data_IF_595698692596
#
_entry.id   IF_595698692596
#
_cell.length_a   1.000
_cell.length_b   1.000
_cell.length_c   1.000
_cell.angle_alpha   90.00
_cell.angle_beta   90.00
_cell.angle_gamma   90.00
#
_symmetry.space_group_name_H-M   'P 1'
#
loop_
_entity.id
_entity.type
_entity.pdbx_description
1 polymer ?
#
# COMPACT_ATOMS: atom_id res chain seq x y z
N UNK A 1 14.40 -0.62 -2.55
CA UNK A 1 13.86 -0.20 -1.77
C UNK A 1 13.00 1.01 -2.40
N UNK A 2 12.30 2.13 -2.70
CA UNK A 2 11.64 3.18 -3.35
C UNK A 2 12.05 4.45 -3.11
N UNK A 3 12.91 4.70 -2.41
CA UNK A 3 13.89 5.88 -1.99
C UNK A 3 15.20 5.76 -1.69
N UNK A 4 15.54 6.77 -2.03
CA UNK A 4 17.48 6.66 -2.07
C UNK A 4 17.92 6.33 -0.63
N UNK A 5 18.50 5.55 -0.53
CA UNK A 5 19.77 5.29 0.89
C UNK A 5 19.62 6.44 2.08
N UNK A 6 19.85 7.42 1.43
CA UNK A 6 20.40 8.44 2.53
C UNK A 6 19.02 9.15 3.42
N UNK A 7 18.05 8.82 2.59
CA UNK A 7 16.90 9.11 3.16
C UNK A 7 16.03 8.50 3.99
N UNK A 8 16.05 7.04 3.54
CA UNK A 8 16.24 5.50 4.36
C UNK A 8 16.98 5.86 5.96
N UNK A 9 18.02 6.16 6.15
CA UNK A 9 18.96 6.38 7.21
C UNK A 9 18.43 7.43 7.77
N UNK A 10 17.70 8.36 7.01
CA UNK A 10 17.66 9.83 8.22
C UNK A 10 16.03 9.16 8.53
N UNK A 11 15.30 8.74 7.80
CA UNK A 11 14.27 8.42 8.77
C UNK A 11 13.52 7.96 9.91
N UNK A 12 12.83 8.44 10.52
CA UNK A 12 12.73 8.12 11.39
C UNK A 12 11.89 6.42 11.54
N UNK A 13 11.50 6.17 10.81
CA UNK A 13 10.34 4.61 10.58
C UNK A 13 10.48 4.44 9.11
N UNK A 14 10.62 3.55 8.40
CA UNK A 14 10.13 2.80 7.45
C UNK A 14 9.43 1.67 7.55
N UNK A 15 8.14 1.38 6.90
CA UNK A 15 7.38 0.73 6.59
C UNK A 15 6.23 0.73 5.86
N UNK A 16 5.88 -0.60 4.51
CA UNK A 16 5.23 -0.55 3.98
C UNK A 16 3.70 -0.78 4.54
N UNK A 17 2.68 -0.10 4.13
CA UNK A 17 1.27 -0.37 4.39
C UNK A 17 0.74 -1.52 3.50
N UNK A 18 1.28 -1.49 2.68
CA UNK A 18 0.30 -2.22 1.46
C UNK A 18 -0.38 -1.62 0.88
N UNK A 19 -1.69 -2.19 0.44
CA UNK A 19 -2.28 -1.46 -0.58
C UNK A 19 -4.11 -2.04 -0.90
N UNK A 20 -4.68 -1.66 -1.32
CA UNK A 20 -6.16 -2.03 -1.72
C UNK A 20 -6.54 -1.79 -3.19
N UNK A 21 -7.26 -2.76 -4.06
CA UNK A 21 -8.15 -3.26 -4.97
C UNK A 21 -9.22 -2.49 -5.00
N UNK A 22 -10.16 -1.53 -4.95
CA UNK A 22 -11.59 -1.34 -4.71
C UNK A 22 -12.41 -1.59 -6.41
N UNK A 23 -12.41 -2.24 -6.56
CA UNK A 23 -12.99 -2.44 -8.20
C UNK A 23 -14.46 -2.08 -8.36
N UNK A 24 -15.10 -1.84 -6.96
CA UNK A 24 -16.27 -1.43 -6.79
C UNK A 24 -16.61 0.16 -7.11
N UNK A 25 -15.03 0.84 -6.97
CA UNK A 25 -15.45 2.56 -7.09
C UNK A 25 -14.45 3.06 -8.48
N UNK A 26 -14.24 2.00 -9.26
CA UNK A 26 -13.51 1.69 -10.79
C UNK A 26 -14.73 2.10 -11.83
N UNK A 27 -14.44 2.78 -13.05
CA UNK A 27 -15.30 2.76 -13.79
C UNK A 27 -15.02 1.42 -14.55
N UNK A 28 -15.74 1.24 -15.46
CA UNK A 28 -15.94 -0.36 -16.22
C UNK A 28 -14.82 -0.72 -17.12
N UNK A 29 -14.00 0.53 -17.92
CA UNK A 29 -12.81 0.70 -18.47
C UNK A 29 -11.84 0.15 -17.90
N UNK A 30 -11.55 0.91 -16.58
CA UNK A 30 -10.20 0.99 -15.56
C UNK A 30 -10.66 -0.77 -14.99
N UNK A 31 -11.62 -0.70 -14.45
CA UNK A 31 -11.63 -2.21 -13.61
C UNK A 31 -10.80 -3.44 -15.09
N UNK A 32 -11.36 -2.94 -16.28
CA UNK A 32 -11.20 -4.27 -16.83
C UNK A 32 -9.44 -4.08 -16.72
N UNK A 33 -8.63 -2.96 -17.33
CA UNK A 33 -7.19 -2.91 -17.51
C UNK A 33 -6.80 -3.43 -16.51
N UNK A 34 -7.00 -2.97 -15.23
CA UNK A 34 -6.85 -3.63 -13.81
C UNK A 34 -6.64 -4.65 -13.58
N UNK A 35 -8.36 -5.40 -13.61
CA UNK A 35 -8.51 -7.24 -13.41
C UNK A 35 -7.36 -7.59 -14.62
N UNK A 36 -6.97 -7.23 -15.30
CA UNK A 36 -6.05 -8.00 -16.46
C UNK A 36 -4.42 -8.09 -16.08
N UNK A 37 -4.11 -6.96 -15.60
CA UNK A 37 -2.90 -6.92 -15.18
C UNK A 37 -2.94 -7.10 -13.75
N UNK A 38 -3.51 -7.29 -12.93
CA UNK A 38 -3.19 -7.65 -11.51
C UNK A 38 -3.65 -9.26 -10.97
N UNK A 39 -4.11 -9.91 -12.22
CA UNK A 39 -4.77 -10.91 -12.43
C UNK A 39 -5.94 -11.50 -11.17
N UNK A 40 -6.43 -10.65 -10.57
CA UNK A 40 -7.49 -10.52 -9.34
C UNK A 40 -8.63 -10.23 -9.63
N UNK A 41 -9.89 -10.92 -9.62
CA UNK A 41 -11.12 -10.67 -10.33
C UNK A 41 -11.98 -9.93 -9.17
N UNK A 42 -11.76 -9.80 -7.87
CA UNK A 42 -12.54 -9.30 -7.09
C UNK A 42 -11.66 -7.78 -6.25
N UNK A 43 -12.36 -6.86 -5.32
CA UNK A 43 -12.29 -6.38 -4.17
C UNK A 43 -10.65 -6.87 -3.39
N UNK A 44 -9.73 -6.43 -3.61
CA UNK A 44 -8.85 -6.88 -2.23
C UNK A 44 -7.96 -5.74 -2.04
N UNK A 45 -8.15 -6.20 -0.67
CA UNK A 45 -7.68 -5.31 0.72
C UNK A 45 -5.92 -6.15 1.35
N UNK A 46 -5.34 -5.61 0.90
CA UNK A 46 -3.44 -6.22 1.81
C UNK A 46 -3.03 -4.96 2.51
N UNK A 47 -4.15 -4.12 3.60
CA UNK A 47 -3.38 -3.23 4.48
C UNK A 47 -3.26 -4.08 5.10
N UNK A 48 -1.61 -3.69 5.63
CA UNK A 48 -0.79 -3.78 6.66
C UNK A 48 -1.20 -3.69 8.11
N UNK A 49 -2.13 -3.58 8.54
CA UNK A 49 -2.83 -2.65 9.63
C UNK A 49 -1.61 -2.97 10.73
N UNK A 50 -0.82 -3.41 11.22
CA UNK A 50 0.47 -3.97 12.15
C UNK A 50 1.19 -2.86 11.76
N UNK A 51 1.55 -2.53 10.21
CA UNK A 51 2.94 -2.07 9.96
C UNK A 51 2.50 -0.56 10.40
N UNK A 52 1.02 -0.09 10.45
CA UNK A 52 0.61 1.55 10.95
C UNK A 52 0.43 1.30 11.94
N UNK A 53 0.08 0.30 12.90
CA UNK A 53 0.08 0.56 13.89
C UNK A 53 1.60 0.57 14.64
N UNK A 54 2.38 -0.03 13.69
CA UNK A 54 3.93 -0.29 14.64
C UNK A 54 4.14 1.15 14.20
N UNK A 55 4.21 1.79 13.08
CA UNK A 55 4.80 2.92 12.73
C UNK A 55 3.86 4.07 13.71
N UNK A 56 2.97 3.82 14.21
CA UNK A 56 2.40 5.59 14.95
C UNK A 56 3.08 5.10 16.24
N UNK A 57 3.53 4.05 16.63
CA UNK A 57 4.02 4.01 17.87
C UNK A 57 5.33 4.81 17.76
N UNK A 58 5.95 4.07 16.79
CA UNK A 58 7.66 4.27 16.52
C UNK A 58 7.33 6.31 16.09
N UNK A 59 6.65 7.33 16.05
CA UNK A 59 6.31 8.39 15.84
C UNK A 59 6.12 8.99 16.98
N UNK A 60 5.53 8.23 17.63
CA UNK A 60 5.30 9.06 18.86
C UNK A 60 6.66 9.20 19.75
N UNK A 61 7.88 8.11 19.61
CA UNK A 61 8.82 8.41 20.68
C UNK A 61 9.48 9.22 20.04
#
# INVERSE_FOLDING_TARGET
ANFPEDLLNKAKSVKHFGGEFIFKKMNFMEKAIVKKIVKVSSDKSDIKHENIKQFAIEMQK
#
